data_IF_161779862126
#
_entry.id   IF_161779862126
#
_cell.length_a   1.000
_cell.length_b   1.000
_cell.length_c   1.000
_cell.angle_alpha   90.00
_cell.angle_beta   90.00
_cell.angle_gamma   90.00
#
_symmetry.space_group_name_H-M   'P 1'
#
loop_
_entity.id
_entity.type
_entity.pdbx_description
1 polymer ?
#
# COMPACT_ATOMS: atom_id res chain seq x y z
N UNK A 1 18.14 44.33 26.84
CA UNK A 1 17.23 44.76 26.73
C UNK A 1 17.03 45.96 25.53
N UNK A 2 18.28 46.22 25.37
CA UNK A 2 18.12 47.34 24.04
C UNK A 2 18.66 46.23 23.03
N UNK A 3 19.26 45.74 22.87
CA UNK A 3 19.27 44.65 21.71
C UNK A 3 18.62 44.15 21.30
N UNK A 4 17.59 43.52 22.12
CA UNK A 4 16.60 42.41 21.90
C UNK A 4 15.17 43.10 21.08
N UNK A 5 15.26 44.85 21.75
CA UNK A 5 14.24 46.11 20.90
C UNK A 5 14.79 46.49 19.50
N UNK A 6 15.82 46.52 19.38
CA UNK A 6 16.25 46.51 18.07
C UNK A 6 16.13 45.53 16.62
N UNK A 7 15.89 44.07 17.36
CA UNK A 7 16.15 42.95 16.38
C UNK A 7 14.48 42.89 16.03
N UNK A 8 13.79 43.16 17.35
CA UNK A 8 12.11 43.02 17.14
C UNK A 8 11.71 44.18 16.21
N UNK A 9 12.56 44.86 15.46
CA UNK A 9 12.02 45.99 14.75
C UNK A 9 12.11 45.72 13.13
N UNK A 10 12.73 44.68 12.79
CA UNK A 10 13.06 44.24 11.32
C UNK A 10 12.19 43.36 10.64
N UNK A 11 10.51 43.22 11.34
CA UNK A 11 9.71 42.38 10.72
C UNK A 11 8.36 42.35 10.56
N UNK A 12 7.97 43.04 11.77
CA UNK A 12 6.73 42.90 13.00
C UNK A 12 6.08 44.25 12.91
N UNK A 13 4.77 44.26 12.39
CA UNK A 13 3.25 45.10 11.88
C UNK A 13 3.85 46.05 13.26
N UNK A 14 3.09 47.09 12.55
CA UNK A 14 3.71 48.72 12.90
C UNK A 14 2.44 48.66 14.32
N UNK A 15 1.37 47.81 14.37
CA UNK A 15 0.67 47.67 16.06
C UNK A 15 1.57 46.85 16.84
N UNK A 16 2.21 45.79 16.70
CA UNK A 16 3.14 45.05 17.46
C UNK A 16 4.38 45.95 18.11
N UNK A 17 4.74 47.11 17.31
CA UNK A 17 5.87 47.19 17.48
C UNK A 17 5.65 48.44 18.47
N UNK A 18 4.42 49.35 18.19
CA UNK A 18 3.85 50.11 19.54
C UNK A 18 3.52 49.05 20.78
N UNK A 19 2.68 47.84 20.42
CA UNK A 19 2.22 47.16 22.04
C UNK A 19 4.06 46.79 22.39
N UNK A 20 5.00 46.57 21.87
CA UNK A 20 6.02 45.94 22.21
C UNK A 20 7.01 47.10 22.99
N UNK A 21 6.69 48.25 22.34
CA UNK A 21 7.47 49.73 22.64
C UNK A 21 7.02 50.13 23.86
N UNK A 22 5.66 50.24 24.31
CA UNK A 22 5.05 50.17 25.55
C UNK A 22 5.55 49.21 26.36
N UNK A 23 5.39 47.77 26.23
CA UNK A 23 6.03 47.02 26.95
C UNK A 23 7.13 46.85 27.06
N UNK A 24 8.07 47.65 26.47
CA UNK A 24 9.82 47.99 27.06
C UNK A 24 9.95 48.65 28.12
N UNK A 25 9.18 49.87 27.44
CA UNK A 25 8.86 51.28 28.36
C UNK A 25 8.21 50.81 29.69
N UNK A 26 6.92 50.29 30.01
CA UNK A 26 6.85 50.00 31.12
C UNK A 26 7.79 48.87 31.87
N UNK A 27 8.42 47.83 31.33
CA UNK A 27 9.71 46.66 31.55
C UNK A 27 10.95 47.76 32.20
N UNK A 28 11.35 48.90 31.98
CA UNK A 28 12.41 49.82 31.84
C UNK A 28 11.89 50.36 33.68
N UNK A 29 10.82 50.95 33.39
CA UNK A 29 9.79 51.76 35.11
C UNK A 29 10.22 50.84 36.14
N UNK A 30 10.13 49.60 36.02
CA UNK A 30 9.59 48.30 36.84
C UNK A 30 10.60 47.45 37.27
N UNK A 31 12.01 48.58 37.11
CA UNK A 31 13.05 47.26 38.05
C UNK A 31 12.76 47.68 39.84
N UNK A 32 11.80 48.20 40.00
CA UNK A 32 11.31 47.68 41.56
C UNK A 32 10.56 46.35 42.10
N UNK A 33 11.61 45.86 42.72
CA UNK A 33 10.72 44.83 43.30
C UNK A 33 9.32 44.31 43.77
N UNK A 34 8.27 45.68 43.95
CA UNK A 34 6.79 45.57 44.34
C UNK A 34 6.10 45.89 43.21
N UNK A 35 6.13 45.90 41.99
CA UNK A 35 5.79 45.57 40.96
C UNK A 35 5.46 44.44 40.47
N UNK A 36 5.90 43.06 40.60
CA UNK A 36 6.24 41.79 39.95
C UNK A 36 4.75 41.29 39.46
N UNK A 37 3.02 41.38 40.26
CA UNK A 37 2.36 40.72 39.79
C UNK A 37 1.54 41.21 38.23
N UNK A 38 1.83 42.96 38.44
CA UNK A 38 1.41 43.74 37.48
C UNK A 38 2.06 43.82 35.90
N UNK A 39 3.59 42.83 36.33
CA UNK A 39 3.94 42.85 35.02
C UNK A 39 3.85 41.48 34.31
N UNK A 40 3.22 40.46 35.03
CA UNK A 40 2.96 38.97 34.36
C UNK A 40 1.98 39.26 33.54
N UNK A 41 1.18 40.08 33.16
CA UNK A 41 0.35 40.14 32.01
C UNK A 41 0.89 41.15 30.92
N UNK A 42 2.26 41.48 30.87
CA UNK A 42 3.02 42.24 29.95
C UNK A 42 3.78 41.08 29.57
N UNK A 43 4.60 40.45 30.27
CA UNK A 43 5.25 39.63 30.04
C UNK A 43 4.65 38.36 29.15
N UNK A 44 3.21 38.17 29.84
CA UNK A 44 2.88 37.20 28.75
C UNK A 44 2.08 37.66 27.15
N UNK A 45 2.19 38.93 27.19
CA UNK A 45 2.05 39.59 25.90
C UNK A 45 3.29 39.42 24.97
N UNK A 46 4.48 39.72 25.43
CA UNK A 46 5.71 39.73 25.24
C UNK A 46 6.12 38.20 24.35
N UNK A 47 5.79 37.09 25.31
CA UNK A 47 5.99 35.44 25.52
C UNK A 47 5.05 34.87 24.24
N UNK A 48 3.56 35.54 23.96
CA UNK A 48 2.86 35.33 22.93
C UNK A 48 3.51 36.05 21.45
N UNK A 49 4.21 37.24 21.53
CA UNK A 49 4.40 37.78 20.60
C UNK A 49 6.28 36.99 20.06
N UNK A 50 6.47 36.44 20.55
CA UNK A 50 7.98 35.58 20.58
C UNK A 50 7.32 34.26 20.02
N UNK A 51 6.84 33.35 20.86
CA UNK A 51 5.99 32.22 20.49
C UNK A 51 5.47 32.69 18.74
N UNK A 52 4.60 33.30 18.60
CA UNK A 52 4.55 33.49 17.15
C UNK A 52 5.08 33.57 15.96
N UNK A 53 5.79 33.88 16.41
CA UNK A 53 7.55 34.67 15.15
C UNK A 53 8.99 33.37 15.94
N UNK A 54 8.44 32.61 16.67
CA UNK A 54 9.75 31.39 16.90
C UNK A 54 10.58 32.42 17.22
N UNK A 55 10.54 33.46 17.90
CA UNK A 55 11.93 34.05 18.59
C UNK A 55 12.55 33.55 20.07
N UNK A 56 13.28 32.03 19.86
CA UNK A 56 13.23 31.43 21.30
C UNK A 56 14.48 32.46 21.89
N UNK A 57 15.44 32.53 21.52
CA UNK A 57 16.83 33.50 21.86
C UNK A 57 15.93 34.94 23.03
N UNK A 58 14.49 35.24 22.69
CA UNK A 58 13.91 36.27 23.06
C UNK A 58 13.32 35.82 24.39
N UNK A 59 12.50 34.73 23.55
CA UNK A 59 11.73 34.48 24.74
C UNK A 59 12.63 33.13 26.02
N UNK A 60 13.83 33.25 25.61
CA UNK A 60 14.42 31.92 26.63
C UNK A 60 14.99 33.64 27.91
N UNK A 61 15.68 34.95 27.60
CA UNK A 61 16.20 36.00 27.51
C UNK A 61 14.82 36.05 28.66
N UNK A 62 13.98 36.39 28.20
CA UNK A 62 12.52 36.91 29.43
C UNK A 62 11.99 36.09 30.08
N UNK A 63 12.11 34.40 30.12
CA UNK A 63 12.37 33.23 31.61
C UNK A 63 13.84 33.47 32.28
N UNK A 64 14.32 34.45 31.93
CA UNK A 64 15.97 34.60 32.84
C UNK A 64 15.69 36.07 33.06
N UNK A 65 15.04 36.84 32.84
CA UNK A 65 14.70 37.87 33.66
C UNK A 65 13.59 38.19 34.46
N UNK A 66 12.51 36.88 33.93
CA UNK A 66 11.30 36.43 35.26
C UNK A 66 12.62 35.92 36.59
N UNK A 67 13.13 35.21 36.07
CA UNK A 67 13.93 34.75 37.44
C UNK A 67 14.68 35.47 38.06
N UNK A 68 15.34 35.98 37.27
CA UNK A 68 15.89 37.54 38.02
C UNK A 68 15.05 38.37 38.97
N UNK A 69 13.89 39.07 38.46
CA UNK A 69 12.89 39.25 39.41
C UNK A 69 12.61 38.72 40.19
N UNK A 70 12.63 37.75 40.64
CA UNK A 70 12.21 36.37 41.76
C UNK A 70 10.72 36.07 41.15
N UNK A 71 10.10 36.10 40.13
CA UNK A 71 8.82 35.99 39.42
C UNK A 71 8.74 34.58 38.84
N UNK A 72 7.95 33.54 39.27
CA UNK A 72 8.09 32.55 38.42
C UNK A 72 6.72 32.35 37.28
N UNK A 73 7.22 32.09 36.33
CA UNK A 73 6.33 31.82 35.37
C UNK A 73 5.68 30.72 35.05
N UNK A 74 4.56 31.70 35.32
CA UNK A 74 3.38 30.89 35.01
C UNK A 74 3.17 29.71 33.99
N UNK A 75 2.68 28.65 33.97
CA UNK A 75 2.63 27.28 32.91
C UNK A 75 2.39 27.96 31.43
N UNK A 76 1.62 28.43 31.52
CA UNK A 76 1.09 29.04 30.03
C UNK A 76 2.56 29.88 29.77
N UNK A 77 3.03 30.62 30.03
CA UNK A 77 4.50 31.83 29.31
C UNK A 77 5.55 30.54 29.08
N UNK A 78 5.62 29.34 30.30
CA UNK A 78 6.38 28.14 29.78
C UNK A 78 6.00 27.89 28.17
N UNK A 79 4.55 27.39 28.12
CA UNK A 79 3.60 26.69 26.82
C UNK A 79 4.38 27.52 25.97
N UNK A 80 3.96 28.76 26.20
CA UNK A 80 4.91 29.51 25.19
C UNK A 80 5.72 29.72 24.65
N UNK A 81 6.60 29.86 25.28
CA UNK A 81 7.95 29.38 25.20
C UNK A 81 8.56 27.98 24.38
N UNK A 82 7.94 27.30 24.99
CA UNK A 82 8.32 25.94 24.12
C UNK A 82 7.48 25.95 22.44
N UNK A 83 6.58 26.42 22.37
CA UNK A 83 5.85 26.52 21.11
C UNK A 83 7.16 27.49 20.10
N UNK A 84 7.58 28.42 20.66
CA UNK A 84 9.25 29.17 20.47
C UNK A 84 9.79 28.80 19.98
N UNK A 85 10.55 27.55 20.95
CA UNK A 85 11.37 26.42 20.47
C UNK A 85 11.00 25.84 19.71
N UNK A 86 10.02 25.12 19.53
CA UNK A 86 8.72 24.08 18.40
C UNK A 86 9.47 25.06 17.07
N UNK A 87 9.04 25.92 16.97
CA UNK A 87 8.48 26.94 15.64
C UNK A 87 9.87 26.80 15.28
N UNK A 88 10.91 27.53 15.96
CA UNK A 88 12.25 27.20 15.60
C UNK A 88 13.19 26.02 14.88
N UNK A 89 12.62 24.88 15.35
CA UNK A 89 13.03 23.76 15.14
C UNK A 89 14.38 23.36 16.50
N UNK A 90 14.56 24.48 17.59
CA UNK A 90 15.97 24.37 17.94
C UNK A 90 15.90 23.14 19.30
N UNK A 91 16.18 21.95 18.65
CA UNK A 91 16.29 20.63 19.98
C UNK A 91 16.74 21.46 21.23
N UNK A 92 18.07 21.71 21.32
CA UNK A 92 18.62 22.08 22.33
C UNK A 92 18.20 22.97 22.96
N UNK A 93 16.91 24.19 22.19
CA UNK A 93 16.66 25.04 23.06
C UNK A 93 15.26 24.60 23.69
N UNK A 94 14.79 23.42 23.18
CA UNK A 94 13.37 22.63 23.61
C UNK A 94 13.89 22.32 25.23
N UNK A 95 15.36 21.56 25.47
CA UNK A 95 15.57 21.13 26.60
C UNK A 95 16.02 22.15 27.61
N UNK A 96 16.53 23.51 27.04
CA UNK A 96 16.32 24.50 27.81
C UNK A 96 15.37 24.96 28.60
N UNK A 97 14.19 25.24 27.75
CA UNK A 97 12.68 25.55 28.36
C UNK A 97 12.21 24.41 28.81
N UNK A 98 12.19 23.00 28.60
CA UNK A 98 11.89 22.07 29.70
C UNK A 98 12.70 22.29 31.16
N UNK A 99 13.74 22.49 31.24
CA UNK A 99 14.53 23.18 32.12
C UNK A 99 13.89 23.81 33.24
N UNK A 100 12.65 25.07 32.50
CA UNK A 100 12.04 25.88 33.59
C UNK A 100 10.94 25.02 34.11
N UNK A 101 10.21 24.08 33.72
CA UNK A 101 9.43 23.15 34.47
C UNK A 101 9.79 22.68 35.31
N UNK A 102 11.07 21.98 35.87
CA UNK A 102 11.71 21.45 36.84
C UNK A 102 11.73 22.75 38.19
N UNK A 103 11.78 22.34 39.24
CA UNK A 103 11.73 22.81 40.09
C UNK A 103 13.80 22.66 40.54
N UNK A 104 14.37 21.90 39.73
CA UNK A 104 15.77 21.58 40.14
C UNK A 104 16.31 21.36 38.95
N UNK A 105 18.00 22.01 38.74
CA UNK A 105 18.33 21.40 36.92
C UNK A 105 18.68 19.70 36.97
N UNK A 106 18.43 20.21 35.81
CA UNK A 106 17.76 18.14 35.56
C UNK A 106 18.76 17.94 34.19
N UNK A 107 19.38 16.72 34.02
CA UNK A 107 19.73 15.65 33.21
C UNK A 107 18.99 16.00 32.14
N UNK A 108 19.27 16.14 30.84
CA UNK A 108 18.00 15.66 29.14
C UNK A 108 17.91 14.47 29.81
N UNK A 109 18.39 13.59 30.12
CA UNK A 109 17.68 12.18 30.14
C UNK A 109 16.71 11.63 31.15
N UNK A 110 16.80 12.38 32.48
CA UNK A 110 16.25 12.51 33.18
C UNK A 110 14.70 13.23 33.32
N UNK A 111 14.66 14.28 32.20
CA UNK A 111 13.16 15.06 31.64
C UNK A 111 12.71 13.51 31.01
N UNK A 112 13.45 12.62 30.00
CA UNK A 112 13.09 11.67 29.44
C UNK A 112 11.95 10.56 30.21
N UNK A 113 12.95 10.48 31.46
CA UNK A 113 12.33 9.30 32.66
C UNK A 113 11.31 9.43 33.52
N UNK A 114 10.71 10.31 33.08
CA UNK A 114 9.14 10.90 33.59
C UNK A 114 9.30 11.07 34.74
N UNK A 115 10.19 11.27 35.81
CA UNK A 115 10.27 10.79 37.73
C UNK A 115 9.58 12.96 37.83
N UNK A 116 9.97 13.69 37.03
CA UNK A 116 9.74 15.07 36.86
C UNK A 116 8.70 16.17 36.13
N UNK A 117 7.84 15.46 35.30
CA UNK A 117 7.29 15.76 34.39
C UNK A 117 5.69 16.01 35.12
N UNK A 118 5.59 16.67 36.40
CA UNK A 118 4.74 16.68 37.16
C UNK A 118 3.53 17.48 37.46
N UNK A 119 4.18 18.84 36.35
CA UNK A 119 3.61 20.24 35.89
C UNK A 119 3.24 19.99 34.50
N UNK A 120 3.28 19.20 33.30
CA UNK A 120 3.57 19.31 32.18
C UNK A 120 1.90 19.45 31.72
N UNK A 121 1.30 20.49 31.14
CA UNK A 121 0.09 20.72 30.20
C UNK A 121 -0.68 19.92 29.22
N UNK A 122 -1.55 19.75 29.20
CA UNK A 122 -1.95 19.09 27.46
C UNK A 122 -1.18 19.72 26.44
N UNK A 123 -1.05 21.00 26.77
CA UNK A 123 -0.70 21.87 25.46
C UNK A 123 0.89 21.26 25.40
N UNK A 124 1.51 21.53 26.65
CA UNK A 124 3.29 20.83 26.94
C UNK A 124 3.40 19.50 26.07
N UNK A 125 2.24 18.95 26.26
CA UNK A 125 2.35 17.62 25.45
C UNK A 125 2.24 17.77 23.69
N UNK A 126 1.23 18.49 23.58
CA UNK A 126 1.03 19.20 22.19
C UNK A 126 2.15 19.43 21.55
N UNK A 127 2.84 20.83 22.21
CA UNK A 127 3.77 20.69 21.16
C UNK A 127 5.64 20.19 20.91
N UNK A 128 5.34 19.40 21.94
CA UNK A 128 6.52 18.20 21.85
C UNK A 128 6.38 17.27 20.91
N UNK A 129 5.06 16.84 21.18
CA UNK A 129 4.79 16.09 19.86
C UNK A 129 4.55 16.45 18.49
N UNK A 130 3.91 18.02 18.17
CA UNK A 130 4.44 18.81 17.08
C UNK A 130 5.90 18.33 16.85
N UNK A 131 7.39 18.66 17.74
CA UNK A 131 8.54 18.55 17.49
C UNK A 131 8.86 17.32 16.85
N UNK A 132 8.00 16.27 17.40
CA UNK A 132 8.05 14.83 17.33
C UNK A 132 8.14 14.53 15.63
N UNK A 133 6.81 14.99 15.34
CA UNK A 133 5.86 15.06 13.59
C UNK A 133 6.55 16.11 12.87
N UNK A 134 7.52 17.01 13.61
CA UNK A 134 8.51 17.57 12.72
C UNK A 134 10.15 16.89 12.09
N UNK A 135 10.49 16.42 13.48
CA UNK A 135 11.42 15.85 13.45
C UNK A 135 11.60 14.67 13.03
N UNK A 136 10.44 13.55 13.16
CA UNK A 136 10.39 11.96 12.73
C UNK A 136 10.83 11.36 13.91
N UNK A 137 11.00 11.85 15.04
CA UNK A 137 10.98 11.11 16.27
C UNK A 137 10.49 10.32 16.95
N UNK A 138 9.89 9.27 16.56
CA UNK A 138 9.27 8.06 17.17
C UNK A 138 9.18 7.90 18.12
N UNK A 139 10.03 7.04 18.37
CA UNK A 139 10.58 6.31 19.72
C UNK A 139 10.19 8.01 20.71
N UNK A 140 10.65 9.14 20.75
CA UNK A 140 10.50 10.48 21.35
C UNK A 140 8.93 10.20 21.42
N UNK A 141 8.12 10.35 20.56
CA UNK A 141 6.50 10.41 20.46
C UNK A 141 5.82 8.92 21.53
N UNK A 142 6.39 8.24 21.17
CA UNK A 142 5.61 6.87 21.84
C UNK A 142 6.25 6.94 23.50
N UNK A 143 6.85 7.13 23.76
CA UNK A 143 7.18 7.94 25.48
C UNK A 143 6.35 8.66 25.87
N UNK A 144 6.48 9.62 25.12
CA UNK A 144 5.17 11.20 25.30
C UNK A 144 4.05 10.34 25.59
N UNK A 145 3.52 9.88 24.81
CA UNK A 145 2.00 9.71 25.19
C UNK A 145 1.75 8.76 26.09
N UNK A 146 3.42 7.81 26.42
CA UNK A 146 2.83 6.55 27.21
C UNK A 146 2.96 7.67 28.61
N UNK A 147 3.74 8.85 28.60
CA UNK A 147 3.91 9.32 29.98
C UNK A 147 2.65 10.02 30.36
N UNK A 148 1.95 10.74 29.19
CA UNK A 148 0.61 11.37 29.49
C UNK A 148 -0.01 10.39 29.76
N UNK A 149 -0.71 9.25 29.29
CA UNK A 149 -1.17 8.37 29.81
C UNK A 149 -0.87 7.92 31.22
N UNK A 150 0.28 7.61 31.63
CA UNK A 150 0.28 6.86 33.26
C UNK A 150 -0.23 8.28 34.26
N UNK A 151 -0.21 9.46 33.17
CA UNK A 151 -0.50 11.11 34.00
C UNK A 151 -2.28 11.09 34.29
N UNK A 152 -2.91 9.98 33.63
CA UNK A 152 -3.91 10.45 32.99
C UNK A 152 -4.68 11.83 32.34
N UNK A 153 -3.33 12.26 31.97
CA UNK A 153 -3.77 13.84 30.97
C UNK A 153 -4.50 13.28 29.98
N UNK A 154 -5.54 14.00 29.44
CA UNK A 154 -6.43 13.80 27.98
C UNK A 154 -5.83 14.98 26.99
N UNK A 155 -4.92 14.11 26.10
CA UNK A 155 -4.62 15.04 24.94
C UNK A 155 -5.89 15.05 23.66
N UNK A 156 -5.28 16.62 23.38
CA UNK A 156 -6.55 16.85 22.36
C UNK A 156 -6.37 16.62 20.75
N UNK A 157 -6.84 17.33 20.13
CA UNK A 157 -7.38 16.49 18.58
C UNK A 157 -5.92 16.95 17.92
N UNK A 158 -5.45 18.01 18.62
CA UNK A 158 -3.98 18.28 17.71
C UNK A 158 -2.98 17.36 17.92
N UNK A 159 -2.83 17.20 19.17
CA UNK A 159 -1.73 16.26 19.79
C UNK A 159 -2.17 14.86 19.24
N UNK A 160 -3.43 14.40 18.84
CA UNK A 160 -3.74 13.85 17.92
C UNK A 160 -2.72 13.39 16.44
N UNK A 161 -3.51 14.37 16.02
CA UNK A 161 -2.88 15.01 14.59
C UNK A 161 -1.41 14.66 14.65
N UNK A 162 -0.73 15.29 15.50
CA UNK A 162 0.99 15.16 15.57
C UNK A 162 1.34 13.39 15.91
N UNK A 163 0.74 12.89 16.55
CA UNK A 163 0.80 11.80 16.63
C UNK A 163 0.78 10.73 15.88
N UNK A 164 -0.37 10.59 15.04
CA UNK A 164 -0.45 10.33 13.68
C UNK A 164 0.21 10.73 12.37
N UNK A 165 0.50 12.13 12.08
CA UNK A 165 1.60 12.62 11.32
C UNK A 165 2.93 12.06 11.76
N UNK A 166 3.33 11.65 12.78
CA UNK A 166 4.81 11.29 13.38
C UNK A 166 4.63 9.40 12.94
N UNK A 167 4.04 9.17 12.87
CA UNK A 167 3.26 7.71 12.67
C UNK A 167 3.54 7.21 11.35
N UNK A 168 3.03 8.37 10.18
CA UNK A 168 2.92 7.94 9.23
C UNK A 168 4.40 8.09 8.30
N UNK A 169 5.26 8.87 9.09
CA UNK A 169 6.85 9.42 8.23
C UNK A 169 7.50 8.41 9.05
N UNK A 170 6.90 7.52 10.15
CA UNK A 170 7.90 6.29 10.91
C UNK A 170 7.56 4.91 9.85
N UNK A 171 6.48 5.18 9.07
CA UNK A 171 5.77 3.83 8.40
C UNK A 171 5.29 3.04 9.54
N UNK A 172 4.23 3.58 10.15
CA UNK A 172 3.71 2.67 11.30
C UNK A 172 2.24 2.64 11.24
N UNK A 173 1.43 2.66 10.28
CA UNK A 173 0.25 3.00 10.15
C UNK A 173 -0.51 2.55 11.64
N UNK A 174 -0.31 0.97 12.00
CA UNK A 174 -0.98 0.60 13.16
C UNK A 174 -1.31 1.19 14.23
N UNK A 175 0.03 1.98 14.47
CA UNK A 175 -0.17 2.85 15.85
C UNK A 175 -1.04 3.60 15.45
N UNK A 176 -1.02 4.72 14.15
CA UNK A 176 -2.13 5.72 13.90
C UNK A 176 -2.97 5.45 14.30
N UNK A 177 -3.53 4.39 14.12
CA UNK A 177 -4.86 3.90 13.80
C UNK A 177 -5.56 3.51 15.34
N UNK A 178 -4.53 2.94 16.13
CA UNK A 178 -4.78 2.13 17.29
C UNK A 178 -4.89 3.29 18.09
N UNK A 179 -3.93 4.65 17.98
CA UNK A 179 -3.74 5.53 18.62
C UNK A 179 -4.90 6.36 18.81
N UNK A 180 -6.06 6.39 17.16
CA UNK A 180 -6.69 7.07 17.14
C UNK A 180 -8.01 6.66 18.06
N UNK A 181 -8.20 5.64 17.69
CA UNK A 181 -9.58 4.05 18.06
C UNK A 181 -9.01 4.12 19.86
N UNK A 182 -8.40 3.97 20.45
CA UNK A 182 -8.18 3.94 21.63
C UNK A 182 -8.39 4.78 22.80
N UNK A 183 -7.69 6.26 22.43
CA UNK A 183 -7.56 7.18 22.81
C UNK A 183 -8.56 8.14 22.65
N UNK A 184 -9.09 8.56 21.50
CA UNK A 184 -10.44 9.24 21.73
C UNK A 184 -11.48 8.86 20.61
N UNK A 185 -12.57 8.53 21.36
CA UNK A 185 -13.67 8.03 21.26
C UNK A 185 -14.43 8.74 19.94
N UNK A 186 -14.41 9.94 20.65
CA UNK A 186 -14.80 11.06 19.17
C UNK A 186 -13.78 11.53 18.02
N UNK A 187 -12.73 11.35 17.49
CA UNK A 187 -11.78 11.54 17.05
C UNK A 187 -12.78 12.00 15.75
N UNK A 188 -12.77 13.83 15.19
CA UNK A 188 -13.24 14.22 13.98
C UNK A 188 -12.45 13.53 12.73
N UNK A 189 -13.35 13.98 11.49
CA UNK A 189 -13.56 13.28 10.39
C UNK A 189 -12.06 13.58 9.62
N UNK A 190 -11.45 14.72 10.23
CA UNK A 190 -10.28 15.29 9.41
C UNK A 190 -9.32 14.30 10.12
N UNK A 191 -9.02 14.13 11.41
CA UNK A 191 -8.06 13.21 11.90
C UNK A 191 -8.36 11.53 11.15
N UNK A 192 -9.39 11.30 11.12
CA UNK A 192 -10.05 10.00 10.41
C UNK A 192 -8.96 10.01 9.06
N UNK A 193 -9.57 10.66 8.36
CA UNK A 193 -8.71 11.14 7.06
C UNK A 193 -7.46 10.74 6.61
N UNK A 194 -6.30 11.72 8.00
CA UNK A 194 -4.76 11.49 8.31
C UNK A 194 -4.99 9.88 8.55
N UNK A 195 -5.38 9.76 8.63
CA UNK A 195 -5.13 7.98 9.08
C UNK A 195 -5.58 7.44 8.38
N UNK A 196 -6.41 7.71 7.68
CA UNK A 196 -7.12 6.88 6.49
C UNK A 196 -6.12 6.60 5.18
N UNK A 197 -4.74 8.29 4.80
CA UNK A 197 -3.94 8.49 4.38
C UNK A 197 -2.95 7.46 4.81
N UNK A 198 -2.43 7.12 5.91
CA UNK A 198 -1.92 6.70 6.23
C UNK A 198 -1.68 5.13 6.23
N UNK A 199 -2.64 4.64 6.28
CA UNK A 199 -2.87 3.60 6.49
C UNK A 199 -3.42 2.74 5.12
N UNK A 200 -4.08 3.93 4.28
CA UNK A 200 -3.61 3.63 2.74
C UNK A 200 -2.10 4.03 1.69
N UNK A 201 -1.40 4.58 2.24
CA UNK A 201 -0.17 4.26 1.57
C UNK A 201 0.94 3.27 2.55
N UNK A 202 0.75 2.77 3.38
CA UNK A 202 1.32 1.55 4.08
C UNK A 202 0.28 0.53 3.85
N UNK A 203 -0.47 0.30 3.32
CA UNK A 203 -1.44 -0.73 2.76
C UNK A 203 -1.61 -1.61 4.09
N UNK A 204 -1.99 -1.18 5.02
CA UNK A 204 -2.89 -1.29 6.45
C UNK A 204 -3.99 -1.33 6.48
N UNK A 205 -4.90 -2.81 6.07
CA UNK A 205 -5.96 -3.13 5.55
C UNK A 205 -7.21 -2.58 6.72
N UNK A 206 -7.10 -3.04 7.80
CA UNK A 206 -7.58 -3.01 8.91
C UNK A 206 -8.32 -1.20 9.46
N UNK A 207 -6.87 -0.85 9.31
CA UNK A 207 -7.11 0.66 9.59
C UNK A 207 -8.16 1.67 8.35
N UNK A 208 -7.52 0.63 7.14
CA UNK A 208 -8.79 1.72 6.13
C UNK A 208 -9.90 1.35 6.03
N UNK A 209 -10.46 0.26 5.83
CA UNK A 209 -12.16 0.34 6.42
C UNK A 209 -12.72 1.03 7.28
N UNK A 210 -12.06 1.07 8.49
CA UNK A 210 -12.32 2.01 9.64
C UNK A 210 -12.36 2.93 9.18
N UNK A 211 -11.20 3.87 8.92
CA UNK A 211 -11.00 5.29 8.70
C UNK A 211 -11.77 6.28 7.29
N UNK A 212 -12.01 4.94 6.65
CA UNK A 212 -13.02 4.83 5.51
C UNK A 212 -14.37 5.68 5.93
N UNK A 213 -14.99 4.84 6.38
CA UNK A 213 -16.32 4.71 7.25
C UNK A 213 -16.35 6.11 8.39
N UNK A 214 -15.28 6.63 9.01
CA UNK A 214 -15.14 7.86 9.55
C UNK A 214 -15.11 8.99 9.16
N UNK A 215 -14.31 9.02 8.14
CA UNK A 215 -13.85 10.36 7.05
C UNK A 215 -14.91 10.88 6.04
N UNK A 216 -16.44 9.59 5.87
CA UNK A 216 -17.06 9.84 4.69
C UNK A 216 -17.40 11.09 4.16
N UNK A 217 -17.85 12.42 5.09
CA UNK A 217 -17.87 13.48 4.36
C UNK A 217 -16.85 14.42 3.71
N UNK A 218 -15.57 13.84 3.95
CA UNK A 218 -14.74 15.11 3.22
C UNK A 218 -14.12 14.45 1.76
N UNK A 219 -13.67 16.30 1.05
CA UNK A 219 -13.80 15.44 -0.61
C UNK A 219 -12.27 14.65 -0.49
N UNK A 220 -11.86 13.61 -0.65
CA UNK A 220 -10.90 12.87 -1.18
C UNK A 220 -10.15 13.20 -2.40
N UNK A 221 -8.85 12.99 -2.65
CA UNK A 221 -8.00 13.18 -3.68
C UNK A 221 -7.72 11.73 -4.60
N UNK A 222 -7.65 11.98 -5.47
CA UNK A 222 -7.85 11.15 -6.87
C UNK A 222 -6.66 10.46 -6.42
N UNK A 223 -5.16 10.60 -5.91
CA UNK A 223 -4.26 9.92 -5.12
C UNK A 223 -4.48 9.07 -4.12
N UNK A 224 -5.36 9.33 -3.04
CA UNK A 224 -5.79 8.51 -2.09
C UNK A 224 -6.87 7.64 -2.25
N UNK A 225 -7.87 8.48 -3.51
CA UNK A 225 -8.57 6.49 -3.97
C UNK A 225 -7.73 5.79 -4.69
N UNK A 226 -6.89 5.77 -5.68
CA UNK A 226 -6.02 5.07 -6.04
C UNK A 226 -4.91 4.14 -4.44
N UNK A 227 -4.47 4.86 -3.82
CA UNK A 227 -3.76 4.40 -3.03
C UNK A 227 -5.30 3.39 -1.82
N UNK A 228 -6.16 3.57 -1.43
CA UNK A 228 -7.30 3.36 -1.33
C UNK A 228 -7.85 1.40 -1.86
N UNK A 229 -7.57 1.83 -3.51
CA UNK A 229 -8.41 1.22 -4.66
C UNK A 229 -7.16 -0.23 -4.03
N UNK A 230 -5.67 0.07 -4.69
CA UNK A 230 -4.71 -0.73 -4.13
C UNK A 230 -4.66 -1.37 -2.94
N UNK A 231 -4.55 -1.04 -1.99
CA UNK A 231 -4.79 -1.36 -0.01
C UNK A 231 -6.04 -2.69 -0.21
N UNK A 232 -7.08 -2.49 -1.56
CA UNK A 232 -8.51 -2.77 -1.07
C UNK A 232 -7.99 -4.04 -2.02
N UNK A 233 -7.30 -3.74 -3.10
CA UNK A 233 -6.83 -5.16 -4.04
C UNK A 233 -6.85 -6.35 -3.56
N UNK A 234 -5.58 -6.14 -2.47
CA UNK A 234 -4.87 -7.04 -1.80
C UNK A 234 -5.62 -8.12 -1.37
N UNK A 235 -6.55 -7.73 -0.83
CA UNK A 235 -7.11 -8.27 0.70
C UNK A 235 -9.00 -8.74 0.21
N UNK A 236 -9.26 -8.17 -0.74
CA UNK A 236 -10.79 -8.29 -1.30
C UNK A 236 -11.79 -7.91 -0.73
N UNK A 237 -11.16 -6.50 -0.55
CA UNK A 237 -12.50 -5.47 0.23
C UNK A 237 -13.65 -4.62 -0.68
N UNK A 238 -14.49 -5.39 -1.42
CA UNK A 238 -15.26 -5.55 -2.67
C UNK A 238 -15.89 -4.43 -2.20
N UNK A 239 -16.79 -4.08 -0.92
CA UNK A 239 -17.43 -2.91 -0.44
C UNK A 239 -16.72 -1.48 -0.28
N UNK A 240 -15.46 -1.61 0.05
CA UNK A 240 -14.68 -0.89 0.47
C UNK A 240 -14.49 -0.08 -1.00
N UNK A 241 -14.10 -1.10 -2.15
CA UNK A 241 -14.05 -1.24 -3.45
C UNK A 241 -15.22 -0.21 -3.85
N UNK A 242 -16.46 -0.47 -3.73
CA UNK A 242 -17.63 -0.36 -4.56
C UNK A 242 -17.78 1.18 -4.40
N UNK A 243 -17.27 1.17 -2.94
CA UNK A 243 -17.97 2.32 -2.45
C UNK A 243 -16.51 3.80 -2.56
N UNK A 244 -15.18 3.69 -3.59
CA UNK A 244 -14.30 4.16 -3.45
C UNK A 244 -14.53 4.54 -4.97
N UNK A 245 -15.05 3.84 -5.74
CA UNK A 245 -15.07 3.74 -7.08
C UNK A 245 -16.52 4.42 -7.23
N UNK A 246 -17.49 4.89 -6.75
CA UNK A 246 -18.42 5.70 -6.59
C UNK A 246 -18.35 7.11 -6.46
N UNK A 247 -17.04 6.97 -5.95
CA UNK A 247 -16.45 9.02 -5.32
C UNK A 247 -15.54 9.24 -6.92
N UNK A 248 -15.34 8.36 -7.44
CA UNK A 248 -14.45 8.71 -8.80
C UNK A 248 -15.09 9.37 -9.82
N UNK A 249 -15.24 10.08 -10.46
CA UNK A 249 -15.71 11.19 -11.85
C UNK A 249 -16.26 10.53 -12.81
N UNK A 250 -14.46 10.08 -13.27
CA UNK A 250 -13.99 9.34 -14.12
C UNK A 250 -13.00 8.17 -14.22
N UNK A 251 -13.94 7.06 -14.74
CA UNK A 251 -13.49 5.75 -14.18
C UNK A 251 -12.32 5.32 -15.43
N UNK A 252 -10.65 5.35 -14.87
CA UNK A 252 -9.84 5.12 -15.66
C UNK A 252 -9.25 3.78 -15.48
N UNK A 253 -8.51 3.18 -16.20
CA UNK A 253 -7.37 1.69 -16.02
C UNK A 253 -7.14 1.76 -14.91
N UNK A 254 -6.62 3.02 -14.27
CA UNK A 254 -5.76 3.11 -12.69
C UNK A 254 -6.71 2.47 -11.76
N UNK A 255 -7.98 3.14 -11.84
CA UNK A 255 -9.18 2.45 -10.50
C UNK A 255 -9.49 1.05 -10.96
N UNK A 256 -10.18 0.83 -12.28
CA UNK A 256 -10.91 -0.26 -12.52
C UNK A 256 -9.78 -2.00 -12.55
N UNK A 257 -8.25 -1.15 -13.16
CA UNK A 257 -7.43 -2.85 -12.72
C UNK A 257 -7.12 -3.36 -10.82
N UNK A 258 -7.28 -2.44 -10.06
CA UNK A 258 -7.36 -2.78 -8.87
C UNK A 258 -8.47 -3.32 -8.21
N UNK A 259 -9.48 -2.43 -8.72
CA UNK A 259 -10.43 -3.09 -8.78
C UNK A 259 -11.51 -4.60 -8.96
N UNK A 260 -11.19 -4.63 -10.29
CA UNK A 260 -11.25 -5.89 -10.32
C UNK A 260 -10.21 -7.53 -9.95
N UNK A 261 -8.68 -6.68 -9.38
CA UNK A 261 -7.98 -7.89 -8.88
C UNK A 261 -8.66 -7.64 -7.60
N UNK A 262 -9.87 -7.13 -6.54
CA UNK A 262 -10.01 -7.21 -5.51
C UNK A 262 -11.44 -8.19 -5.74
N UNK A 263 -11.94 -7.81 -6.67
CA UNK A 263 -13.35 -8.92 -6.94
C UNK A 263 -12.66 -10.38 -7.20
N UNK A 264 -11.71 -10.48 -8.28
CA UNK A 264 -10.96 -11.51 -7.78
C UNK A 264 -10.68 -12.05 -6.73
N UNK A 265 -9.44 -11.59 -5.50
CA UNK A 265 -9.89 -11.55 -4.54
C UNK A 265 -10.53 -12.27 -3.60
N UNK A 266 -11.73 -11.65 -3.84
CA UNK A 266 -12.75 -11.87 -2.97
C UNK A 266 -14.32 -13.33 -3.98
N UNK A 267 -13.30 -13.38 -4.90
CA UNK A 267 -14.21 -14.11 -5.83
C UNK A 267 -15.57 -14.26 -6.10
N UNK A 268 -15.83 -12.96 -6.08
CA UNK A 268 -16.34 -12.49 -6.75
C UNK A 268 -16.50 -12.32 -8.59
N UNK A 269 -16.46 -12.99 -9.05
CA UNK A 269 -15.80 -13.09 -10.42
C UNK A 269 -17.16 -13.08 -11.25
N UNK A 270 -18.89 -12.74 -10.91
CA UNK A 270 -19.22 -12.39 -12.05
C UNK A 270 -19.23 -10.42 -11.84
N UNK A 271 -18.70 -9.83 -10.81
CA UNK A 271 -18.34 -8.17 -10.63
C UNK A 271 -17.12 -8.21 -11.17
N UNK A 272 -16.16 -9.02 -11.12
CA UNK A 272 -14.98 -9.19 -11.46
C UNK A 272 -14.48 -9.49 -13.52
N UNK A 273 -16.05 -10.08 -13.81
CA UNK A 273 -16.20 -10.25 -15.42
C UNK A 273 -16.57 -8.56 -15.77
N UNK A 274 -17.75 -8.25 -15.22
CA UNK A 274 -18.28 -7.10 -15.28
C UNK A 274 -16.77 -5.44 -15.73
N UNK A 275 -16.21 -5.69 -14.68
CA UNK A 275 -14.90 -4.32 -14.70
C UNK A 275 -14.33 -5.11 -15.75
N UNK A 276 -13.87 -6.34 -16.06
CA UNK A 276 -13.23 -6.28 -17.32
C UNK A 276 -13.28 -5.85 -18.46
N UNK A 277 -14.95 -6.25 -18.29
CA UNK A 277 -15.56 -5.46 -19.65
C UNK A 277 -15.52 -4.32 -19.66
N UNK A 278 -15.62 -3.43 -18.44
CA UNK A 278 -15.45 -2.41 -19.15
C UNK A 278 -14.12 -2.04 -19.29
N UNK A 279 -12.96 -2.45 -18.51
CA UNK A 279 -11.28 -1.79 -19.01
C UNK A 279 -11.13 -2.30 -20.29
N UNK A 280 -12.12 -3.71 -21.29
CA UNK A 280 -11.58 -4.03 -22.74
C UNK A 280 -12.23 -2.86 -23.93
N UNK A 281 -13.63 -2.28 -23.25
CA UNK A 281 -14.64 -1.64 -24.16
C UNK A 281 -13.81 -0.21 -23.85
N UNK A 282 -13.17 -0.13 -22.92
CA UNK A 282 -12.26 1.60 -22.83
C UNK A 282 -10.46 1.35 -23.59
N UNK A 283 -10.74 0.21 -24.16
CA UNK A 283 -8.97 -0.13 -24.49
C UNK A 283 -8.36 -0.53 -24.10
N UNK A 284 -8.05 -0.50 -22.67
CA UNK A 284 -7.04 -0.99 -21.85
C UNK A 284 -6.20 -1.85 -22.19
N UNK A 285 -5.07 -2.19 -21.53
CA UNK A 285 -4.10 -3.02 -21.30
C UNK A 285 -5.02 -4.10 -20.93
N UNK A 286 -4.99 -5.55 -20.97
CA UNK A 286 -5.62 -6.71 -20.49
C UNK A 286 -4.94 -6.93 -19.03
N UNK A 287 -5.42 -6.53 -18.18
CA UNK A 287 -4.84 -6.94 -17.05
C UNK A 287 -3.70 -8.28 -16.82
N UNK A 288 -2.62 -8.53 -15.90
CA UNK A 288 -2.27 -10.11 -15.70
C UNK A 288 -3.54 -11.46 -15.00
N UNK A 289 -3.83 -12.16 -16.18
CA UNK A 289 -4.90 -13.03 -15.53
C UNK A 289 -4.41 -13.53 -14.22
N UNK A 290 -2.96 -13.77 -13.77
CA UNK A 290 -2.95 -15.07 -13.10
C UNK A 290 -3.12 -14.98 -11.73
N UNK A 291 -4.30 -13.64 -11.57
CA UNK A 291 -4.80 -13.46 -10.08
C UNK A 291 -6.06 -14.27 -10.26
N UNK A 292 -7.24 -14.00 -11.44
CA UNK A 292 -7.69 -15.06 -11.96
C UNK A 292 -8.20 -16.38 -11.74
N UNK A 293 -6.33 -17.04 -12.50
CA UNK A 293 -6.58 -18.30 -12.94
C UNK A 293 -6.08 -18.95 -11.02
N UNK A 294 -5.20 -18.32 -10.60
CA UNK A 294 -5.09 -18.52 -9.35
C UNK A 294 -6.18 -18.94 -8.58
N UNK A 295 -6.99 -18.21 -8.25
CA UNK A 295 -8.38 -17.97 -7.33
C UNK A 295 -9.19 -18.81 -8.27
N UNK A 296 -9.47 -18.75 -9.32
CA UNK A 296 -10.33 -20.08 -9.76
C UNK A 296 -9.97 -21.42 -9.68
N UNK A 297 -8.30 -21.49 -9.69
CA UNK A 297 -8.01 -22.99 -9.04
C UNK A 297 -7.59 -23.70 -7.74
N UNK A 298 -8.24 -22.26 -6.92
CA UNK A 298 -8.51 -22.66 -5.44
C UNK A 298 -9.26 -24.05 -5.13
N UNK A 299 -10.77 -24.18 -5.99
CA UNK A 299 -11.50 -25.22 -5.31
C UNK A 299 -12.59 -25.43 -6.97
N UNK A 300 -13.03 -26.69 -6.85
CA UNK A 300 -13.85 -26.89 -7.84
C UNK A 300 -15.06 -26.26 -8.00
N UNK A 301 -15.27 -25.56 -6.58
CA UNK A 301 -16.32 -24.84 -6.58
C UNK A 301 -16.27 -23.26 -6.93
N UNK A 302 -15.08 -22.89 -6.86
CA UNK A 302 -14.48 -21.17 -7.19
C UNK A 302 -14.11 -21.22 -9.00
N UNK A 303 -13.71 -22.80 -9.63
CA UNK A 303 -13.69 -22.99 -10.93
C UNK A 303 -15.16 -22.82 -11.17
N UNK A 304 -16.35 -24.05 -10.77
CA UNK A 304 -17.41 -23.42 -11.44
C UNK A 304 -17.93 -22.08 -11.17
N UNK A 305 -18.12 -21.17 -10.59
CA UNK A 305 -18.49 -19.84 -10.38
C UNK A 305 -17.69 -19.19 -11.36
N UNK A 306 -16.12 -19.62 -11.45
CA UNK A 306 -15.41 -18.18 -12.70
C UNK A 306 -16.14 -18.88 -13.48
N UNK A 307 -16.49 -20.26 -14.23
CA UNK A 307 -16.77 -20.69 -15.31
C UNK A 307 -18.04 -20.21 -15.59
N UNK A 308 -19.16 -20.04 -14.27
CA UNK A 308 -20.48 -19.71 -15.04
C UNK A 308 -20.67 -17.97 -15.11
N UNK A 309 -19.48 -17.14 -14.38
CA UNK A 309 -19.52 -15.73 -14.50
C UNK A 309 -19.20 -16.13 -15.98
N UNK A 310 -18.12 -16.52 -16.41
CA UNK A 310 -17.59 -16.25 -18.04
C UNK A 310 -18.84 -16.44 -19.08
N UNK A 311 -19.46 -17.16 -18.67
CA UNK A 311 -20.55 -18.12 -19.85
C UNK A 311 -22.00 -17.13 -19.68
N UNK A 312 -22.12 -16.39 -18.40
CA UNK A 312 -22.84 -15.18 -18.32
C UNK A 312 -22.50 -13.66 -18.85
N UNK A 313 -21.17 -13.45 -18.84
CA UNK A 313 -20.47 -11.88 -19.08
C UNK A 313 -20.58 -12.18 -20.46
N UNK A 314 -20.75 -10.49 -20.73
CA UNK A 314 -20.77 -9.88 -22.22
C UNK A 314 -19.55 -10.21 -23.48
N UNK A 315 -19.82 -10.73 -24.50
CA UNK A 315 -18.93 -11.03 -25.40
C UNK A 315 -17.67 -10.11 -25.29
N UNK A 316 -17.72 -8.89 -24.79
CA UNK A 316 -16.50 -7.76 -24.57
C UNK A 316 -15.39 -8.57 -23.50
N UNK A 317 -15.25 -9.75 -22.97
CA UNK A 317 -14.57 -10.29 -22.14
C UNK A 317 -13.65 -10.93 -22.83
N UNK A 318 -12.34 -10.37 -22.70
CA UNK A 318 -10.64 -10.63 -23.55
C UNK A 318 -11.01 -12.44 -23.49
N UNK A 319 -10.13 -12.86 -24.54
CA UNK A 319 -10.21 -14.25 -24.64
C UNK A 319 -9.00 -15.07 -23.55
N UNK A 320 -8.16 -14.22 -23.05
CA UNK A 320 -7.54 -13.83 -22.05
C UNK A 320 -7.97 -14.82 -20.36
N UNK A 321 -9.34 -14.18 -20.29
CA UNK A 321 -9.62 -14.52 -19.07
C UNK A 321 -10.21 -15.65 -19.30
N UNK A 322 -10.96 -16.53 -20.60
CA UNK A 322 -11.07 -18.00 -20.86
C UNK A 322 -10.01 -18.85 -20.65
N UNK A 323 -8.94 -18.59 -21.62
CA UNK A 323 -7.37 -19.00 -21.25
C UNK A 323 -7.19 -18.97 -19.72
N UNK A 324 -7.21 -18.22 -18.76
CA UNK A 324 -7.03 -18.46 -17.32
C UNK A 324 -8.00 -19.13 -16.55
N UNK A 325 -9.15 -18.92 -16.59
CA UNK A 325 -10.01 -19.93 -16.01
C UNK A 325 -10.08 -21.64 -16.83
N UNK A 326 -9.79 -21.46 -18.16
CA UNK A 326 -9.63 -22.89 -18.40
C UNK A 326 -8.14 -24.02 -17.89
N UNK A 327 -7.03 -22.88 -17.78
CA UNK A 327 -5.74 -23.44 -17.07
C UNK A 327 -5.91 -23.71 -15.76
N UNK A 328 -6.88 -22.69 -14.99
CA UNK A 328 -7.76 -23.11 -13.74
C UNK A 328 -8.46 -25.14 -14.01
N UNK A 329 -8.90 -24.77 -14.74
CA UNK A 329 -9.51 -25.81 -14.86
C UNK A 329 -9.04 -27.64 -15.37
N UNK A 330 -7.73 -26.79 -15.96
CA UNK A 330 -6.46 -27.96 -16.20
C UNK A 330 -5.92 -28.39 -14.99
N UNK A 331 -5.35 -27.21 -14.08
CA UNK A 331 -4.57 -27.56 -13.23
C UNK A 331 -5.47 -28.10 -12.02
N UNK A 332 -7.16 -28.22 -11.65
CA UNK A 332 -7.69 -29.46 -10.90
C UNK A 332 -7.84 -30.56 -11.92
N UNK A 333 -7.62 -30.68 -12.73
CA UNK A 333 -8.21 -31.88 -13.67
C UNK A 333 -10.09 -31.96 -13.58
N UNK A 334 -10.32 -30.67 -14.24
CA UNK A 334 -12.16 -30.43 -14.19
C UNK A 334 -12.34 -30.72 -15.78
N UNK A 335 -12.14 -31.57 -16.62
CA UNK A 335 -12.46 -31.95 -17.71
C UNK A 335 -14.09 -31.16 -18.08
N UNK A 336 -14.99 -31.65 -17.48
CA UNK A 336 -16.64 -31.12 -17.42
C UNK A 336 -16.46 -29.79 -17.91
N UNK A 337 -15.45 -28.64 -16.90
CA UNK A 337 -15.45 -27.15 -17.16
C UNK A 337 -14.80 -27.06 -18.58
N UNK A 338 -13.74 -27.52 -19.12
CA UNK A 338 -12.92 -27.34 -19.96
C UNK A 338 -13.21 -27.60 -21.17
N UNK A 339 -14.27 -28.47 -21.35
CA UNK A 339 -15.43 -28.63 -22.40
C UNK A 339 -16.34 -27.71 -22.63
N UNK A 340 -17.23 -27.53 -22.09
CA UNK A 340 -17.74 -26.37 -22.14
C UNK A 340 -17.18 -25.21 -22.42
N UNK A 341 -16.39 -24.54 -21.63
CA UNK A 341 -15.38 -22.93 -21.86
C UNK A 341 -15.29 -23.32 -23.40
N UNK A 342 -14.14 -24.69 -23.53
CA UNK A 342 -13.96 -24.73 -25.04
C UNK A 342 -14.54 -24.44 -26.05
N UNK A 343 -15.97 -25.43 -25.34
CA UNK A 343 -17.18 -24.84 -27.00
C UNK A 343 -17.76 -23.74 -26.55
N UNK A 344 -17.93 -22.74 -25.65
CA UNK A 344 -18.75 -21.59 -25.38
C UNK A 344 -17.76 -20.39 -25.83
N UNK A 345 -16.42 -20.42 -25.90
CA UNK A 345 -16.06 -18.90 -26.38
C UNK A 345 -16.41 -18.68 -27.26
N UNK A 346 -16.46 -17.38 -27.17
CA UNK A 346 -17.41 -16.61 -28.33
C UNK A 346 -15.91 -16.09 -29.54
N UNK A 347 -14.57 -16.16 -28.93
CA UNK A 347 -13.18 -16.07 -29.79
C UNK A 347 -12.63 -17.20 -29.51
N UNK A 348 -12.54 -18.32 -29.93
CA UNK A 348 -11.71 -19.33 -29.46
C UNK A 348 -10.28 -19.10 -29.82
N UNK A 349 -8.88 -18.57 -29.35
CA UNK A 349 -8.01 -18.86 -29.95
C UNK A 349 -6.93 -19.76 -29.35
N UNK A 350 -5.63 -19.87 -29.94
CA UNK A 350 -4.60 -20.35 -29.22
C UNK A 350 -4.20 -20.86 -28.27
N UNK A 351 -4.32 -19.83 -27.08
CA UNK A 351 -4.45 -20.04 -25.73
C UNK A 351 -5.43 -21.09 -25.57
N UNK A 352 -6.87 -20.55 -25.70
CA UNK A 352 -7.48 -21.58 -25.05
C UNK A 352 -7.83 -22.97 -25.94
N UNK A 353 -7.00 -22.83 -26.42
CA UNK A 353 -6.62 -24.62 -26.96
C UNK A 353 -6.17 -25.00 -26.40
N UNK A 354 -4.50 -24.66 -25.95
CA UNK A 354 -3.56 -25.33 -25.35
C UNK A 354 -4.26 -25.27 -24.23
N UNK A 355 -4.70 -24.43 -23.13
CA UNK A 355 -5.43 -24.89 -22.17
C UNK A 355 -5.73 -26.10 -21.92
N UNK A 356 -6.76 -25.89 -23.54
CA UNK A 356 -7.69 -27.87 -23.16
C UNK A 356 -7.53 -28.97 -23.48
N UNK A 357 -5.99 -28.78 -24.32
CA UNK A 357 -4.67 -29.88 -24.75
C UNK A 357 -4.27 -29.42 -23.19
N UNK A 358 -4.31 -29.07 -22.34
CA UNK A 358 -3.36 -29.12 -21.25
C UNK A 358 -3.85 -29.86 -20.35
N UNK A 359 -5.29 -29.93 -20.19
CA UNK A 359 -6.37 -30.29 -19.71
C UNK A 359 -6.81 -31.67 -19.69
N UNK A 360 -6.87 -32.31 -21.10
CA UNK A 360 -7.12 -33.45 -21.49
C UNK A 360 -5.47 -34.52 -21.13
N UNK A 361 -4.32 -33.94 -21.46
CA UNK A 361 -2.76 -34.17 -21.03
C UNK A 361 -2.90 -34.52 -19.67
N UNK A 362 -3.40 -33.51 -18.84
CA UNK A 362 -3.28 -34.03 -17.24
C UNK A 362 -4.02 -35.24 -16.88
N UNK A 363 -5.32 -34.99 -17.23
CA UNK A 363 -6.46 -36.53 -17.41
C UNK A 363 -6.27 -37.36 -17.64
N UNK A 364 -5.05 -37.29 -19.29
CA UNK A 364 -4.97 -38.59 -20.21
C UNK A 364 -6.49 -38.92 -20.93
N UNK A 365 -7.12 -37.80 -21.36
CA UNK A 365 -8.29 -38.15 -21.84
C UNK A 365 -8.33 -37.79 -23.55
N UNK A 366 -7.91 -39.08 -24.38
CA UNK A 366 -7.23 -38.59 -25.55
C UNK A 366 -8.20 -38.15 -26.66
N UNK A 367 -9.75 -39.20 -26.10
CA UNK A 367 -10.54 -38.69 -27.07
C UNK A 367 -10.86 -37.27 -27.05
N UNK A 368 -10.56 -36.81 -25.79
CA UNK A 368 -11.22 -35.31 -25.77
C UNK A 368 -10.24 -34.45 -26.87
N UNK A 369 -8.91 -34.73 -26.21
CA UNK A 369 -7.61 -34.15 -27.19
C UNK A 369 -7.65 -34.20 -28.38
N UNK A 370 -8.53 -35.41 -29.11
CA UNK A 370 -8.73 -35.06 -30.77
C UNK A 370 -9.78 -34.39 -30.79
N UNK A 371 -10.79 -34.34 -29.96
CA UNK A 371 -12.21 -33.12 -30.28
C UNK A 371 -11.32 -32.05 -30.59
N UNK A 372 -10.81 -31.32 -29.44
CA UNK A 372 -9.87 -30.05 -29.13
C UNK A 372 -9.53 -29.67 -30.55
N UNK A 373 -8.46 -30.90 -30.78
CA UNK A 373 -7.52 -30.61 -31.85
C UNK A 373 -8.28 -30.42 -33.25
N UNK A 374 -9.24 -31.26 -33.89
CA UNK A 374 -10.19 -30.89 -34.63
C UNK A 374 -10.96 -29.69 -34.95
N UNK A 375 -11.67 -29.12 -33.82
CA UNK A 375 -12.29 -28.09 -33.36
C UNK A 375 -11.35 -26.88 -33.44
N UNK A 376 -9.87 -26.85 -33.03
CA UNK A 376 -9.11 -25.70 -33.82
C UNK A 376 -9.07 -25.53 -35.07
N UNK A 377 -8.92 -26.93 -36.27
CA UNK A 377 -8.52 -26.62 -37.64
C UNK A 377 -9.88 -26.42 -37.99
N UNK A 378 -11.25 -26.56 -37.26
CA UNK A 378 -12.38 -26.23 -37.99
C UNK A 378 -12.95 -24.83 -37.75
N UNK A 379 -12.42 -24.33 -36.76
CA UNK A 379 -12.21 -22.89 -36.27
C UNK A 379 -11.66 -22.00 -37.40
N UNK A 380 -10.70 -22.34 -38.03
CA UNK A 380 -9.11 -21.87 -38.46
C UNK A 380 -8.58 -21.57 -37.48
N UNK A 381 -8.14 -21.94 -36.73
CA UNK A 381 -6.84 -21.17 -35.50
C UNK A 381 -5.87 -22.10 -35.97
N UNK A 382 -4.63 -21.36 -36.33
CA UNK A 382 -3.22 -21.53 -36.43
C UNK A 382 -2.71 -22.44 -34.78
N UNK A 383 -2.26 -23.52 -35.31
CA UNK A 383 -1.76 -24.33 -34.06
C UNK A 383 -0.12 -23.73 -33.64
N UNK A 384 -0.07 -23.90 -32.30
CA UNK A 384 1.41 -23.24 -31.99
C UNK A 384 2.25 -24.13 -31.48
N UNK A 385 3.52 -24.25 -31.49
CA UNK A 385 4.61 -25.31 -30.96
C UNK A 385 3.88 -25.58 -29.53
N UNK A 386 3.38 -25.38 -28.54
CA UNK A 386 2.56 -25.73 -27.74
C UNK A 386 1.54 -26.41 -27.86
N UNK A 387 0.97 -26.46 -28.92
CA UNK A 387 -0.44 -27.54 -29.03
C UNK A 387 0.11 -28.80 -29.62
N UNK A 388 1.09 -27.91 -30.80
CA UNK A 388 1.84 -29.77 -31.39
C UNK A 388 2.61 -30.60 -29.82
N UNK A 389 3.28 -29.82 -29.34
CA UNK A 389 3.99 -30.83 -28.04
C UNK A 389 2.60 -31.37 -27.19
N UNK A 390 1.59 -30.82 -27.04
CA UNK A 390 0.60 -31.48 -25.93
C UNK A 390 0.31 -32.51 -26.65
N UNK A 391 -0.38 -32.53 -27.97
CA UNK A 391 -1.05 -33.34 -28.58
C UNK A 391 0.11 -34.67 -28.77
N UNK A 392 1.40 -34.77 -28.80
CA UNK A 392 2.64 -35.29 -29.38
C UNK A 392 2.67 -36.18 -27.99
N UNK A 393 3.05 -35.46 -26.95
CA UNK A 393 2.51 -35.85 -25.18
C UNK A 393 1.89 -36.78 -25.36
N UNK A 394 0.75 -36.36 -25.54
CA UNK A 394 -0.47 -37.55 -25.64
C UNK A 394 -0.73 -38.80 -26.58
N UNK A 395 -0.05 -38.85 -27.65
CA UNK A 395 0.41 -39.70 -28.18
C UNK A 395 1.32 -40.38 -27.62
N UNK A 396 2.47 -40.21 -27.57
CA UNK A 396 3.59 -40.88 -27.00
C UNK A 396 3.26 -41.71 -25.28
N UNK A 397 2.11 -40.94 -24.81
CA UNK A 397 1.33 -42.17 -23.35
C UNK A 397 0.40 -42.60 -23.46
N UNK A 398 0.41 -42.72 -25.04
CA UNK A 398 -0.50 -44.07 -25.25
C UNK A 398 0.34 -44.73 -26.13
N UNK A 399 1.79 -44.59 -26.18
CA UNK A 399 2.70 -45.76 -27.09
C UNK A 399 2.63 -45.64 -28.98
N UNK A 400 2.02 -44.29 -28.86
CA UNK A 400 1.86 -44.02 -30.30
C UNK A 400 2.76 -43.25 -31.29
N UNK A 401 4.01 -43.89 -31.18
CA UNK A 401 5.41 -43.05 -31.53
C UNK A 401 5.35 -42.17 -32.69
N UNK A 402 4.84 -42.72 -33.45
CA UNK A 402 4.93 -42.60 -35.63
C UNK A 402 4.13 -41.31 -35.33
N UNK A 403 2.87 -41.33 -34.72
CA UNK A 403 1.67 -40.10 -34.67
C UNK A 403 2.68 -38.82 -33.97
N UNK A 404 3.41 -39.26 -33.17
CA UNK A 404 3.79 -37.96 -32.23
C UNK A 404 5.01 -37.58 -32.64
N UNK A 405 6.15 -38.36 -34.18
CA UNK A 405 6.87 -38.04 -34.83
C UNK A 405 6.12 -36.83 -35.95
N UNK A 406 5.32 -37.69 -36.44
CA UNK A 406 4.30 -37.20 -37.59
C UNK A 406 4.08 -35.84 -37.28
N UNK A 407 3.80 -35.10 -35.80
CA UNK A 407 3.23 -34.16 -35.05
C UNK A 407 4.76 -32.67 -35.21
N UNK A 408 5.46 -33.75 -34.65
CA UNK A 408 7.17 -32.85 -35.04
C UNK A 408 7.08 -32.81 -36.35
N UNK A 409 7.45 -33.43 -37.01
CA UNK A 409 7.40 -33.23 -38.87
C UNK A 409 6.12 -32.00 -39.16
N UNK A 410 5.07 -32.09 -39.05
CA UNK A 410 4.01 -31.14 -38.78
C UNK A 410 4.72 -29.96 -37.94
N UNK A 411 5.28 -29.67 -37.48
CA UNK A 411 5.30 -28.35 -36.55
C UNK A 411 6.69 -27.88 -36.82
N UNK A 412 7.61 -28.82 -37.56
CA UNK A 412 8.63 -28.35 -38.86
C UNK A 412 8.39 -27.32 -40.05
N UNK A 413 7.01 -28.10 -40.59
CA UNK A 413 6.55 -27.62 -41.83
C UNK A 413 6.01 -26.54 -41.49
N UNK A 414 4.92 -26.47 -40.46
CA UNK A 414 4.90 -24.68 -39.85
C UNK A 414 5.81 -23.89 -39.96
N UNK A 415 7.01 -24.10 -39.73
CA UNK A 415 7.94 -23.18 -39.41
C UNK A 415 7.98 -22.54 -38.21
N UNK A 416 7.84 -23.62 -37.38
CA UNK A 416 7.57 -23.98 -35.93
C UNK A 416 8.78 -24.19 -35.44
N UNK A 417 9.34 -23.38 -34.36
CA UNK A 417 10.22 -24.47 -33.37
C UNK A 417 9.82 -25.08 -32.99
N UNK A 418 10.00 -26.55 -32.91
CA UNK A 418 9.31 -27.53 -31.52
C UNK A 418 10.08 -27.04 -30.35
N UNK A 419 8.94 -27.51 -28.86
CA UNK A 419 9.59 -26.94 -27.77
C UNK A 419 10.38 -27.67 -26.83
N UNK A 420 11.01 -27.09 -26.33
CA UNK A 420 12.23 -28.40 -25.33
C UNK A 420 11.67 -28.76 -24.55
N UNK A 421 9.78 -29.17 -24.38
CA UNK A 421 9.87 -30.02 -23.83
C UNK A 421 9.15 -31.22 -24.70
N UNK A 422 8.98 -30.88 -25.91
CA UNK A 422 8.50 -31.73 -27.27
C UNK A 422 9.76 -32.70 -27.05
N UNK A 423 11.12 -32.22 -27.40
CA UNK A 423 12.01 -32.89 -27.65
C UNK A 423 12.25 -33.43 -26.90
N UNK A 424 12.09 -33.25 -25.34
CA UNK A 424 12.82 -33.97 -23.93
C UNK A 424 11.83 -34.97 -24.10
N UNK A 425 10.66 -35.07 -23.99
CA UNK A 425 9.66 -35.84 -24.29
C UNK A 425 9.34 -37.04 -24.73
N UNK A 426 10.25 -36.74 -26.48
CA UNK A 426 10.26 -37.57 -27.44
C UNK A 426 11.93 -38.57 -27.11
N UNK A 427 12.39 -37.54 -26.48
CA UNK A 427 14.24 -38.29 -26.76
C UNK A 427 14.20 -39.05 -25.34
N UNK A 428 13.65 -38.89 -24.59
CA UNK A 428 13.23 -39.80 -23.42
C UNK A 428 12.61 -41.00 -23.61
N UNK A 429 11.49 -41.00 -24.23
CA UNK A 429 10.55 -41.97 -24.72
C UNK A 429 11.63 -42.92 -25.61
N UNK A 430 12.33 -42.11 -26.81
CA UNK A 430 13.01 -42.90 -27.56
C UNK A 430 14.37 -43.85 -26.88
N UNK A 431 14.71 -43.09 -26.00
CA UNK A 431 15.76 -43.97 -25.28
C UNK A 431 14.99 -45.07 -24.51
N UNK A 432 13.82 -45.25 -23.40
CA UNK A 432 13.44 -46.08 -23.05
C UNK A 432 13.14 -47.72 -23.93
N UNK A 433 12.62 -46.83 -25.35
CA UNK A 433 12.36 -48.25 -26.28
C UNK A 433 13.58 -48.43 -27.44
N UNK A 434 14.76 -48.07 -27.07
CA UNK A 434 15.69 -48.09 -27.44
C UNK A 434 15.89 -47.98 -28.77
N UNK A 435 14.77 -47.16 -29.13
CA UNK A 435 15.44 -46.27 -30.89
C UNK A 435 16.10 -45.23 -30.71
N UNK A 436 17.09 -45.59 -31.34
CA UNK A 436 18.35 -44.45 -32.21
C UNK A 436 18.42 -43.55 -32.43
N UNK A 437 16.72 -43.13 -32.68
CA UNK A 437 16.70 -41.97 -33.48
C UNK A 437 16.76 -40.74 -32.24
N UNK A 438 16.61 -41.40 -30.84
CA UNK A 438 16.94 -40.41 -30.06
C UNK A 438 18.65 -39.50 -30.13
N UNK A 439 19.33 -40.12 -30.47
CA UNK A 439 20.59 -39.03 -30.94
C UNK A 439 20.12 -38.21 -31.82
N UNK A 440 19.54 -38.59 -32.70
CA UNK A 440 19.62 -37.41 -34.09
C UNK A 440 18.03 -36.28 -33.28
N UNK A 441 17.38 -36.95 -32.52
CA UNK A 441 16.81 -35.54 -31.66
C UNK A 441 17.23 -34.67 -30.36
N UNK A 442 18.54 -35.25 -30.33
CA UNK A 442 19.19 -34.81 -28.98
C UNK A 442 20.13 -33.67 -29.90
N UNK A 443 20.63 -33.92 -31.21
CA UNK A 443 21.20 -33.09 -31.88
C UNK A 443 20.39 -31.93 -33.00
N UNK A 444 19.18 -32.54 -33.04
CA UNK A 444 18.15 -31.41 -33.35
C UNK A 444 17.63 -30.24 -32.52
N UNK A 445 17.83 -30.67 -30.85
CA UNK A 445 17.52 -29.69 -29.61
C UNK A 445 18.46 -28.72 -29.28
N UNK A 446 19.78 -29.46 -29.90
CA UNK A 446 21.08 -28.83 -29.62
C UNK A 446 21.11 -27.08 -30.84
N UNK A 447 20.30 -28.19 -31.77
CA UNK A 447 20.53 -26.99 -33.01
C UNK A 447 19.87 -25.79 -32.84
N UNK A 448 18.46 -26.22 -31.96
CA UNK A 448 17.38 -25.22 -31.71
C UNK A 448 17.86 -24.81 -30.50
N UNK A 449 19.22 -24.46 -29.78
CA UNK A 449 19.43 -23.91 -28.58
C UNK A 449 18.97 -24.11 -27.79
N UNK A 450 18.37 -25.01 -27.30
CA UNK A 450 17.83 -25.73 -26.62
C UNK A 450 19.50 -26.66 -25.16
N UNK A 451 19.19 -26.30 -24.40
CA UNK A 451 20.19 -27.26 -22.94
C UNK A 451 19.46 -28.40 -22.97
N UNK A 452 19.95 -29.64 -22.49
CA UNK A 452 19.57 -30.94 -22.16
C UNK A 452 19.70 -30.54 -20.87
N UNK A 453 18.15 -31.51 -20.02
CA UNK A 453 18.03 -31.24 -18.71
C UNK A 453 18.92 -32.54 -17.89
N UNK A 454 19.10 -32.04 -16.85
CA UNK A 454 19.80 -33.46 -16.26
C UNK A 454 20.01 -35.20 -16.30
N UNK A 455 18.87 -35.05 -16.48
CA UNK A 455 18.48 -36.66 -17.20
C UNK A 455 18.73 -36.89 -18.17
N UNK A 456 18.53 -35.74 -19.16
CA UNK A 456 18.90 -36.22 -20.69
C UNK A 456 20.69 -36.60 -20.82
N UNK A 457 21.27 -35.19 -19.82
CA UNK A 457 22.64 -35.04 -20.06
C UNK A 457 23.07 -36.82 -19.52
N UNK A 458 22.40 -37.09 -18.28
CA UNK A 458 22.99 -38.24 -18.13
C UNK A 458 23.07 -39.33 -19.32
N UNK A 459 22.35 -39.46 -20.53
CA UNK A 459 22.45 -40.31 -21.74
C UNK A 459 23.09 -40.13 -22.47
N UNK A 460 24.05 -39.13 -22.81
CA UNK A 460 25.08 -38.33 -23.44
C UNK A 460 26.47 -39.12 -23.37
#
# INVERSE_FOLDING_TARGET
MHRAAQLVTRGVSTTTRHALARALEHAELVKDKRHGVEMQGVWRQMMRVFARQGMVSEALALLDDMKACHVYPHIDVLDMALEAAVQADHVARIQDVLSYYAAEPMHPLTILSGRHVANWTPTTYTHLLHHCARTSNFEYMILLVNTARKRAVVLGEDALLHIVRCAHQAGEPRIAYDMTRNLFNNASARIWMNVLRTCAVHMYAPGIQTAWEHSRPLETDEGLLIAILHAASRHGYTELVSSALACVPELTDVHLIPAWEAFCEARQFDRAMDVLGELHACGAETPPMARLMRKAAESIDALNCASAALLRAPRSVPSEAWSAVMYAAAELQHMPTARILGYAAPQPTSGIIQAWLQCCLDTKDRAEAERAWSFMHEQGITPTATCFERMARMHLMQEQYEEAFTLLEQTKQCALVPTRRMYAAMIWTCWQHNDERWRDLMQEMQEARYEPGERLRALS
#
